data_IF_864510320683
#
_entry.id   IF_864510320683
#
_cell.length_a   1.000
_cell.length_b   1.000
_cell.length_c   1.000
_cell.angle_alpha   90.00
_cell.angle_beta   90.00
_cell.angle_gamma   90.00
#
_symmetry.space_group_name_H-M   'P 1'
#
loop_
_entity.id
_entity.type
_entity.pdbx_description
1 polymer ?
#
# COMPACT_ATOMS: atom_id res chain seq x y z
N UNK A 1 -7.16 -19.86 -60.11
CA UNK A 1 -7.57 -20.56 -58.61
C UNK A 1 -6.56 -20.61 -57.97
N UNK A 2 -5.26 -20.05 -57.70
CA UNK A 2 -4.30 -20.19 -56.75
C UNK A 2 -4.24 -18.60 -56.10
N UNK A 3 -4.54 -17.75 -56.54
CA UNK A 3 -4.83 -16.34 -55.35
C UNK A 3 -5.94 -16.12 -54.55
N UNK A 4 -7.09 -16.52 -54.47
CA UNK A 4 -8.20 -16.52 -53.64
C UNK A 4 -7.72 -17.35 -52.41
N UNK A 5 -6.98 -18.64 -52.65
CA UNK A 5 -6.75 -19.65 -51.43
C UNK A 5 -5.69 -18.96 -49.85
N UNK A 6 -5.02 -17.72 -50.93
CA UNK A 6 -3.67 -17.41 -50.19
C UNK A 6 -4.28 -16.09 -49.39
N UNK A 7 -5.86 -15.62 -49.48
CA UNK A 7 -5.98 -14.51 -48.86
C UNK A 7 -6.73 -15.03 -47.51
N UNK A 8 -7.65 -16.21 -47.80
CA UNK A 8 -8.50 -16.88 -46.72
C UNK A 8 -7.58 -17.12 -45.18
N UNK A 9 -6.28 -18.29 -45.86
CA UNK A 9 -5.53 -18.88 -44.88
C UNK A 9 -4.73 -16.92 -43.93
N UNK A 10 -4.10 -16.15 -45.09
CA UNK A 10 -3.92 -15.01 -43.96
C UNK A 10 -4.62 -14.25 -43.20
N UNK A 11 -5.93 -14.17 -43.92
CA UNK A 11 -6.90 -13.94 -42.48
C UNK A 11 -7.30 -14.97 -41.20
N UNK A 12 -7.33 -16.11 -41.85
CA UNK A 12 -7.52 -17.13 -40.71
C UNK A 12 -6.21 -16.80 -39.22
N UNK A 13 -4.87 -16.44 -40.21
CA UNK A 13 -3.74 -16.37 -39.11
C UNK A 13 -3.92 -15.00 -38.18
N UNK A 14 -4.59 -13.97 -39.23
CA UNK A 14 -4.83 -12.54 -38.27
C UNK A 14 -5.63 -12.52 -37.23
N UNK A 15 -6.71 -13.67 -37.52
CA UNK A 15 -7.77 -13.49 -36.52
C UNK A 15 -7.46 -14.38 -35.37
N UNK A 16 -6.90 -15.20 -35.47
CA UNK A 16 -5.90 -15.88 -34.19
C UNK A 16 -5.23 -15.59 -33.61
N UNK A 17 -4.19 -14.90 -34.14
CA UNK A 17 -3.67 -13.68 -33.57
C UNK A 17 -4.08 -12.44 -32.58
N UNK A 18 -5.22 -12.21 -33.31
CA UNK A 18 -6.25 -10.91 -32.48
C UNK A 18 -6.44 -11.78 -31.43
N UNK A 19 -7.27 -12.82 -31.65
CA UNK A 19 -7.93 -13.89 -30.18
C UNK A 19 -7.36 -13.85 -29.24
N UNK A 20 -5.84 -14.34 -29.64
CA UNK A 20 -4.84 -14.21 -28.27
C UNK A 20 -4.58 -13.16 -27.72
N UNK A 21 -4.13 -12.07 -28.36
CA UNK A 21 -4.45 -10.42 -27.41
C UNK A 21 -5.12 -10.26 -27.04
N UNK A 22 -6.56 -10.68 -27.66
CA UNK A 22 -7.70 -10.26 -26.96
C UNK A 22 -7.44 -11.32 -25.57
N UNK A 23 -7.58 -12.71 -25.34
CA UNK A 23 -7.24 -13.42 -24.53
C UNK A 23 -6.18 -13.13 -23.32
N UNK A 24 -4.91 -12.70 -23.79
CA UNK A 24 -4.07 -12.18 -23.18
C UNK A 24 -4.35 -10.79 -22.16
N UNK A 25 -5.16 -10.01 -22.80
CA UNK A 25 -5.58 -8.42 -22.23
C UNK A 25 -6.46 -9.15 -21.72
N UNK A 26 -7.40 -10.03 -21.38
CA UNK A 26 -8.53 -10.52 -20.84
C UNK A 26 -8.36 -11.22 -19.34
N UNK A 27 -7.31 -11.81 -19.34
CA UNK A 27 -6.46 -12.61 -18.40
C UNK A 27 -5.70 -11.72 -17.91
N UNK A 28 -5.09 -10.74 -18.56
CA UNK A 28 -4.43 -9.26 -17.37
C UNK A 28 -5.39 -8.83 -16.94
N UNK A 29 -6.49 -9.18 -17.29
CA UNK A 29 -7.69 -7.40 -16.94
C UNK A 29 -8.22 -8.69 -15.32
N UNK A 30 -8.44 -10.59 -15.30
CA UNK A 30 -8.60 -11.00 -14.43
C UNK A 30 -7.65 -11.12 -13.53
N UNK A 31 -6.50 -10.91 -14.00
CA UNK A 31 -5.41 -10.97 -12.81
C UNK A 31 -5.31 -10.05 -11.87
N UNK A 32 -5.54 -8.53 -12.80
CA UNK A 32 -5.89 -7.45 -11.80
C UNK A 32 -7.12 -7.22 -11.33
N UNK A 33 -8.38 -7.65 -11.63
CA UNK A 33 -9.13 -8.17 -10.86
C UNK A 33 -9.25 -8.41 -9.72
N UNK A 34 -8.23 -9.58 -9.66
CA UNK A 34 -8.15 -10.52 -8.45
C UNK A 34 -8.19 -9.65 -6.57
N UNK A 35 -8.81 -9.53 -6.02
CA UNK A 35 -8.67 -8.65 -4.81
C UNK A 35 -7.01 -9.08 -4.16
N UNK A 36 -6.01 -8.33 -4.26
CA UNK A 36 -4.99 -8.39 -3.69
C UNK A 36 -5.26 -8.35 -1.90
N UNK A 37 -5.02 -9.34 -1.32
CA UNK A 37 -5.62 -9.51 -0.32
C UNK A 37 -5.22 -7.48 0.39
N UNK A 38 -6.15 -7.29 1.34
CA UNK A 38 -6.06 -6.26 2.54
C UNK A 38 -4.63 -6.48 2.95
N UNK A 39 -3.77 -5.79 2.76
CA UNK A 39 -2.76 -5.48 3.46
C UNK A 39 -2.91 -4.11 4.53
N UNK A 40 -3.66 -3.98 5.09
CA UNK A 40 -3.98 -2.96 5.97
C UNK A 40 -2.87 -2.27 6.71
N UNK A 41 -2.53 -1.04 6.92
CA UNK A 41 -1.47 -0.80 7.96
C UNK A 41 -2.53 -1.16 9.57
N UNK A 42 -1.59 -1.51 10.49
CA UNK A 42 -2.21 -1.62 11.72
C UNK A 42 -3.25 -0.88 12.31
N UNK A 43 -2.26 0.56 12.17
CA UNK A 43 -3.05 2.19 12.81
C UNK A 43 -4.65 2.06 11.75
N UNK A 44 -4.56 1.85 10.81
CA UNK A 44 -5.10 2.29 9.74
C UNK A 44 -6.95 0.80 9.86
N UNK A 45 -6.38 -0.11 10.69
CA UNK A 45 -6.80 -1.30 11.11
C UNK A 45 -8.12 -1.20 12.36
N UNK A 46 -7.52 0.13 12.86
CA UNK A 46 -8.72 0.54 14.72
C UNK A 46 -9.07 1.69 13.71
N UNK A 47 -9.48 2.33 13.22
CA UNK A 47 -9.30 3.21 12.75
C UNK A 47 -10.86 3.10 11.44
N UNK A 48 -10.68 2.18 10.61
CA UNK A 48 -11.66 1.61 10.02
C UNK A 48 -12.86 0.51 11.05
N UNK A 49 -12.08 -0.04 11.99
CA UNK A 49 -13.28 -0.36 13.24
C UNK A 49 -14.07 0.52 13.76
N UNK A 50 -13.64 1.35 14.51
CA UNK A 50 -14.53 2.86 14.95
C UNK A 50 -15.23 3.84 14.04
N UNK A 51 -14.90 3.68 12.48
CA UNK A 51 -15.65 4.17 11.11
C UNK A 51 -16.74 2.84 11.53
N UNK A 52 -16.37 1.74 11.14
CA UNK A 52 -17.73 0.94 11.23
C UNK A 52 -18.78 0.81 11.69
N UNK A 53 -17.96 0.74 13.37
CA UNK A 53 -18.88 1.22 14.54
C UNK A 53 -20.49 1.90 14.68
N UNK A 54 -19.33 3.10 14.51
CA UNK A 54 -20.07 4.85 14.10
C UNK A 54 -21.32 4.38 13.13
N UNK A 55 -21.13 3.72 11.73
CA UNK A 55 -21.34 3.64 10.57
C UNK A 55 -23.17 2.79 11.34
N UNK A 56 -22.66 1.44 11.99
CA UNK A 56 -23.54 0.61 12.83
C UNK A 56 -24.44 0.97 13.70
N UNK A 57 -24.00 2.47 14.33
CA UNK A 57 -25.08 2.75 15.28
C UNK A 57 -25.94 3.60 14.49
N UNK A 58 -25.43 4.40 13.87
CA UNK A 58 -25.98 5.66 12.91
C UNK A 58 -27.17 4.90 11.89
N UNK A 59 -27.26 3.41 11.45
CA UNK A 59 -28.01 2.68 10.83
C UNK A 59 -28.80 2.17 11.86
N UNK A 60 -28.63 1.81 12.71
CA UNK A 60 -29.62 1.54 14.12
C UNK A 60 -30.49 2.80 15.04
N UNK A 61 -29.86 3.48 14.87
CA UNK A 61 -30.44 4.53 15.35
C UNK A 61 -31.68 5.07 14.21
N UNK A 62 -31.00 5.23 12.93
CA UNK A 62 -32.06 5.81 11.71
C UNK A 62 -32.94 4.00 11.42
N UNK A 63 -32.99 2.99 11.64
CA UNK A 63 -33.53 1.69 11.82
C UNK A 63 -35.02 2.36 12.90
N UNK A 64 -34.68 2.26 14.32
CA UNK A 64 -35.36 3.05 15.47
C UNK A 64 -36.21 4.09 15.36
N UNK A 65 -35.83 5.18 14.33
CA UNK A 65 -36.46 6.22 14.10
C UNK A 65 -37.88 5.83 13.27
N UNK A 66 -37.46 5.11 12.16
CA UNK A 66 -38.73 4.50 11.18
C UNK A 66 -39.13 3.69 12.05
N UNK A 67 -39.36 2.98 13.14
CA UNK A 67 -40.22 2.18 14.27
C UNK A 67 -41.01 2.82 14.95
N UNK A 68 -42.13 3.71 14.27
CA UNK A 68 -42.57 4.77 15.33
C UNK A 68 -43.56 4.27 16.12
N UNK A 69 -42.89 3.73 17.39
CA UNK A 69 -43.20 3.49 18.46
C UNK A 69 -42.22 4.75 19.48
N UNK A 70 -43.63 5.21 19.44
CA UNK A 70 -43.57 6.01 21.06
C UNK A 70 -43.31 5.73 22.00
N UNK A 71 -42.19 5.44 22.31
CA UNK A 71 -41.53 4.80 23.83
C UNK A 71 -41.20 5.87 24.42
N UNK A 72 -41.11 6.15 25.76
CA UNK A 72 -40.92 6.82 26.42
C UNK A 72 -39.85 6.71 27.21
N UNK A 73 -38.13 7.11 26.87
CA UNK A 73 -37.18 7.24 27.17
C UNK A 73 -35.82 7.36 26.30
N UNK A 74 -34.19 6.64 26.63
CA UNK A 74 -33.19 7.85 25.77
C UNK A 74 -33.51 6.95 24.60
N UNK A 75 -32.82 7.33 23.30
CA UNK A 75 -33.04 7.19 22.06
C UNK A 75 -31.36 6.50 22.46
N UNK A 76 -31.06 5.82 21.19
CA UNK A 76 -29.89 5.63 20.59
C UNK A 76 -28.89 6.92 20.29
N UNK A 77 -27.55 6.54 20.84
CA UNK A 77 -27.07 7.65 20.66
C UNK A 77 -25.46 7.37 20.47
N UNK A 78 -24.89 8.19 19.44
CA UNK A 78 -23.31 7.69 19.66
C UNK A 78 -22.32 9.06 19.98
N UNK A 79 -21.63 8.36 21.26
CA UNK A 79 -21.22 9.84 22.06
C UNK A 79 -19.37 9.52 21.61
N UNK A 80 -19.18 9.30 20.56
CA UNK A 80 -17.70 9.66 19.78
C UNK A 80 -16.91 8.13 20.01
N UNK A 81 -17.56 7.41 20.67
CA UNK A 81 -16.48 6.57 21.67
C UNK A 81 -17.43 5.31 21.17
N UNK A 82 -18.51 5.44 21.40
CA UNK A 82 -19.23 3.76 21.89
C UNK A 82 -20.74 3.96 21.13
N UNK A 83 -21.59 3.09 21.06
CA UNK A 83 -22.79 2.89 20.76
C UNK A 83 -24.05 2.88 21.92
N UNK A 84 -24.63 3.85 22.33
CA UNK A 84 -25.51 3.57 23.35
C UNK A 84 -27.11 3.46 23.17
N UNK A 85 -27.48 2.23 23.22
CA UNK A 85 -28.72 1.36 22.49
C UNK A 85 -30.29 1.93 23.15
N UNK A 86 -31.15 1.96 22.74
CA UNK A 86 -32.17 2.83 23.48
C UNK A 86 -32.49 2.21 24.31
N UNK A 87 -33.18 3.10 25.43
CA UNK A 87 -33.36 2.28 26.75
C UNK A 87 -34.28 3.10 27.04
N UNK A 88 -35.36 2.88 28.31
CA UNK A 88 -36.36 3.17 29.42
C UNK A 88 -35.75 3.89 30.22
N UNK A 89 -36.75 4.90 30.85
CA UNK A 89 -36.19 5.50 31.70
C UNK A 89 -35.89 4.62 33.12
N UNK A 90 -34.98 4.94 33.54
CA UNK A 90 -34.47 3.84 35.06
C UNK A 90 -33.91 2.68 34.77
N UNK A 91 -33.65 2.47 33.57
CA UNK A 91 -32.45 1.38 32.78
C UNK A 91 -30.93 2.33 32.70
N UNK A 92 -30.05 1.29 33.28
CA UNK A 92 -28.68 1.18 33.46
C UNK A 92 -28.32 0.66 32.10
N UNK A 93 -27.64 0.74 31.07
CA UNK A 93 -27.24 0.14 30.03
C UNK A 93 -25.42 0.41 30.29
N UNK A 94 -24.26 -0.68 29.68
CA UNK A 94 -23.17 -1.06 29.94
C UNK A 94 -22.62 -0.89 27.97
N UNK A 95 -21.31 -0.74 28.43
CA UNK A 95 -20.38 -0.65 27.02
C UNK A 95 -18.84 -1.27 27.52
N UNK A 96 -19.14 -1.85 26.62
CA UNK A 96 -17.51 -2.72 27.60
C UNK A 96 -16.18 -2.40 26.37
N UNK A 97 -15.01 -1.86 27.60
CA UNK A 97 -14.05 -1.92 26.79
C UNK A 97 -13.04 -2.60 25.39
N UNK A 98 -13.22 -3.53 25.81
CA UNK A 98 -13.01 -4.11 24.91
C UNK A 98 -13.69 -4.61 23.28
N UNK A 99 -15.12 -3.92 23.46
CA UNK A 99 -16.22 -3.98 22.19
C UNK A 99 -15.86 -2.39 21.73
N UNK A 100 -15.34 -1.73 22.07
CA UNK A 100 -14.42 -0.12 21.87
C UNK A 100 -13.42 -0.01 21.61
N UNK A 101 -12.58 -0.61 21.97
CA UNK A 101 -10.63 -0.63 21.46
C UNK A 101 -10.44 -2.05 21.64
N UNK A 102 -10.90 -2.55 20.77
CA UNK A 102 -10.29 -4.47 20.41
C UNK A 102 -8.85 -4.48 20.92
N UNK A 103 -7.75 -3.58 20.08
CA UNK A 103 -6.63 -3.66 20.64
C UNK A 103 -5.64 -2.89 21.58
N UNK A 104 -6.18 -2.58 22.39
CA UNK A 104 -5.54 -1.75 23.59
C UNK A 104 -5.77 -1.64 24.64
N UNK A 105 -7.52 -2.81 24.69
CA UNK A 105 -7.88 -3.05 26.33
C UNK A 105 -7.60 -4.46 26.22
N UNK A 106 -6.69 -5.11 27.47
CA UNK A 106 -6.22 -6.54 28.26
C UNK A 106 -7.09 -6.69 29.24
N UNK A 107 -7.80 -5.69 29.23
CA UNK A 107 -9.11 -5.76 30.52
C UNK A 107 -10.74 -5.73 29.97
N UNK A 108 -11.72 -6.20 30.95
CA UNK A 108 -12.92 -6.29 30.28
C UNK A 108 -13.46 -5.18 31.31
N UNK A 109 -12.91 -3.86 31.03
CA UNK A 109 -13.54 -2.54 31.66
C UNK A 109 -15.02 -2.64 31.06
N UNK A 110 -15.80 -2.00 32.07
CA UNK A 110 -17.23 -1.43 31.72
C UNK A 110 -17.39 -0.35 31.47
N UNK A 111 -18.09 0.88 31.10
CA UNK A 111 -18.90 2.09 31.16
C UNK A 111 -20.01 2.21 31.45
N UNK A 112 -20.93 2.66 32.33
CA UNK A 112 -22.34 2.59 32.43
C UNK A 112 -22.67 3.95 32.24
N UNK A 113 -23.81 3.96 31.65
CA UNK A 113 -24.97 5.20 31.28
C UNK A 113 -26.35 5.04 31.95
N UNK A 114 -26.78 5.50 32.87
CA UNK A 114 -28.32 5.66 33.01
C UNK A 114 -29.08 6.46 32.23
N UNK A 115 -30.59 6.01 31.85
CA UNK A 115 -31.64 6.51 31.51
C UNK A 115 -32.26 7.13 32.46
N UNK A 116 -32.32 8.77 32.56
CA UNK A 116 -33.26 9.32 33.14
C UNK A 116 -34.59 10.10 32.10
N UNK A 117 -35.48 10.82 33.04
CA UNK A 117 -36.43 11.36 32.17
C UNK A 117 -36.21 12.43 31.23
N UNK A 118 -34.75 13.17 32.03
CA UNK A 118 -34.53 14.16 31.21
C UNK A 118 -33.20 13.93 30.05
N UNK A 119 -32.51 12.56 29.45
CA UNK A 119 -31.96 12.21 29.04
C UNK A 119 -31.03 10.90 29.61
N UNK A 120 -29.68 10.88 28.51
CA UNK A 120 -28.85 10.22 28.90
C UNK A 120 -27.69 11.11 30.34
N UNK A 121 -27.89 10.14 31.26
CA UNK A 121 -26.67 10.83 32.12
C UNK A 121 -25.07 10.57 31.56
N UNK A 122 -24.16 11.08 32.30
CA UNK A 122 -22.69 10.91 31.72
C UNK A 122 -22.43 9.60 32.48
N UNK A 123 -21.33 9.08 31.61
CA UNK A 123 -20.89 8.06 31.98
C UNK A 123 -20.00 7.68 33.14
N UNK A 124 -20.25 6.79 33.70
CA UNK A 124 -19.27 6.23 34.95
C UNK A 124 -18.57 5.05 34.97
N UNK A 125 -17.63 4.74 35.48
CA UNK A 125 -16.66 5.53 35.37
C UNK A 125 -16.28 6.21 34.15
N UNK A 126 -15.58 7.32 34.00
CA UNK A 126 -15.14 8.07 32.76
C UNK A 126 -14.27 6.91 32.24
N UNK A 127 -14.08 7.25 30.80
CA UNK A 127 -13.59 6.43 29.88
C UNK A 127 -11.89 6.18 30.30
N UNK A 128 -11.48 6.84 30.30
CA UNK A 128 -9.63 6.95 30.98
C UNK A 128 -9.19 5.90 32.35
N UNK A 129 -10.41 5.92 33.35
CA UNK A 129 -10.65 5.45 34.61
C UNK A 129 -10.80 3.73 34.36
N UNK A 130 -12.10 3.69 33.21
CA UNK A 130 -12.55 2.12 33.12
C UNK A 130 -12.11 1.34 32.20
N UNK A 131 -11.14 2.05 31.15
CA UNK A 131 -10.50 1.67 29.81
C UNK A 131 -9.12 1.88 30.22
N UNK A 132 -8.61 1.04 31.37
CA UNK A 132 -7.19 1.58 31.78
C UNK A 132 -6.11 1.07 30.23
N UNK A 133 -5.86 2.15 29.37
CA UNK A 133 -4.90 2.23 27.87
C UNK A 133 -3.82 1.54 29.30
N UNK A 134 -3.06 0.73 28.88
CA UNK A 134 -1.73 0.50 28.69
C UNK A 134 -0.91 1.57 28.30
N UNK A 135 -0.37 2.60 29.03
CA UNK A 135 0.14 3.46 28.83
C UNK A 135 1.80 2.36 28.42
N UNK A 136 1.80 1.79 27.28
CA UNK A 136 2.81 2.22 26.38
C UNK A 136 3.52 3.13 26.07
N UNK A 137 3.65 3.90 27.28
CA UNK A 137 4.23 5.46 26.34
C UNK A 137 6.13 4.55 25.79
N UNK A 138 5.71 4.55 24.38
CA UNK A 138 6.89 4.56 23.82
C UNK A 138 8.21 5.11 24.30
N UNK A 139 8.77 4.96 24.71
CA UNK A 139 10.26 5.92 25.80
C UNK A 139 10.45 7.51 24.54
N UNK A 140 10.12 7.90 25.09
CA UNK A 140 10.57 9.21 24.16
C UNK A 140 12.12 9.22 23.44
N UNK A 141 12.61 8.49 23.56
CA UNK A 141 14.14 8.18 22.98
C UNK A 141 13.34 6.97 21.71
N UNK A 142 12.60 6.19 21.34
CA UNK A 142 12.15 5.33 20.11
C UNK A 142 12.25 6.64 19.05
N UNK A 143 10.56 7.46 19.53
CA UNK A 143 10.47 8.64 18.34
C UNK A 143 11.62 9.47 18.11
N UNK A 144 12.64 9.69 18.68
CA UNK A 144 13.72 10.63 18.37
C UNK A 144 14.41 10.01 17.85
N UNK A 145 14.91 8.29 17.98
CA UNK A 145 15.65 7.41 17.34
C UNK A 145 15.56 7.54 15.63
N UNK A 146 13.74 7.07 15.47
CA UNK A 146 12.92 6.95 14.51
C UNK A 146 13.19 8.22 13.63
N UNK A 147 12.84 9.27 14.10
CA UNK A 147 13.13 10.97 13.77
C UNK A 147 14.74 11.18 12.98
N UNK A 148 15.75 10.37 13.66
CA UNK A 148 16.92 10.66 13.15
C UNK A 148 17.09 9.93 12.05
N UNK A 149 17.01 8.44 12.06
CA UNK A 149 16.65 7.68 11.03
C UNK A 149 16.05 7.93 10.00
N UNK A 150 15.15 8.56 9.77
CA UNK A 150 14.02 9.24 8.63
C UNK A 150 14.96 10.68 8.30
N UNK A 151 15.76 11.48 8.75
CA UNK A 151 16.20 12.23 8.32
C UNK A 151 17.31 11.94 7.39
N UNK A 152 18.20 11.16 8.17
CA UNK A 152 19.46 10.57 7.43
C UNK A 152 19.18 9.47 6.44
N UNK A 153 18.04 8.63 5.94
CA UNK A 153 17.83 7.96 5.10
C UNK A 153 17.10 9.38 4.06
N UNK A 154 16.22 9.87 4.29
CA UNK A 154 15.33 11.38 3.42
C UNK A 154 16.59 11.72 2.64
N UNK A 155 18.07 12.65 3.61
CA UNK A 155 18.98 13.41 2.57
C UNK A 155 20.08 12.46 2.06
N UNK A 156 19.94 10.75 2.44
CA UNK A 156 20.47 10.41 1.27
C UNK A 156 20.00 9.72 -0.17
N UNK A 157 18.85 9.37 0.60
CA UNK A 157 18.21 9.22 -0.60
C UNK A 157 17.48 10.43 -1.83
N UNK A 158 17.94 12.17 -1.62
CA UNK A 158 18.04 12.76 -2.07
C UNK A 158 18.92 12.83 -2.86
N UNK A 159 20.37 13.05 -2.46
CA UNK A 159 21.12 13.24 -2.64
C UNK A 159 22.12 12.12 -3.84
N UNK A 160 21.25 10.79 -3.39
CA UNK A 160 21.94 9.47 -4.44
C UNK A 160 20.93 10.59 -5.69
N UNK A 161 19.55 10.37 -6.06
CA UNK A 161 18.54 10.79 -6.44
C UNK A 161 19.48 11.79 -7.68
N UNK A 162 19.59 13.02 -7.25
CA UNK A 162 20.60 13.85 -7.83
C UNK A 162 21.61 13.61 -8.12
N UNK A 163 22.34 12.83 -7.65
CA UNK A 163 23.91 12.48 -8.76
C UNK A 163 23.33 11.42 -9.62
N UNK A 164 22.36 10.43 -9.52
CA UNK A 164 22.23 9.56 -10.73
C UNK A 164 21.71 10.47 -11.76
N UNK A 165 20.24 11.22 -11.73
CA UNK A 165 20.09 12.07 -12.20
C UNK A 165 21.17 12.79 -13.24
N UNK A 166 22.03 13.39 -12.53
CA UNK A 166 23.30 13.93 -13.63
C UNK A 166 23.81 13.17 -13.96
N UNK A 167 24.13 11.82 -13.70
CA UNK A 167 24.95 10.91 -14.54
C UNK A 167 23.87 10.32 -15.48
N UNK A 168 22.89 10.48 -15.62
CA UNK A 168 21.65 10.08 -16.80
C UNK A 168 22.35 11.37 -18.07
N UNK A 169 21.99 12.47 -17.05
CA UNK A 169 21.87 13.41 -18.56
C UNK A 169 23.26 13.20 -19.27
N UNK A 170 24.30 13.49 -18.48
CA UNK A 170 25.99 13.46 -19.05
C UNK A 170 25.98 11.66 -19.99
N UNK A 171 25.50 10.97 -19.30
CA UNK A 171 25.65 9.78 -20.81
C UNK A 171 24.46 9.82 -21.77
N UNK A 172 23.60 10.19 -21.62
CA UNK A 172 22.27 10.19 -22.82
C UNK A 172 22.74 11.73 -23.60
N UNK A 173 23.39 13.03 -23.16
CA UNK A 173 23.82 13.96 -23.82
C UNK A 173 24.68 13.93 -24.94
N UNK A 174 26.22 13.34 -24.36
CA UNK A 174 27.09 12.70 -24.90
C UNK A 174 27.18 11.43 -26.00
N UNK A 175 26.82 11.94 -26.91
CA UNK A 175 26.30 10.64 -28.31
C UNK A 175 27.64 9.97 -28.41
N UNK A 176 28.69 10.74 -28.37
CA UNK A 176 30.08 9.80 -28.18
C UNK A 176 30.34 8.85 -27.08
N UNK A 177 29.57 8.53 -25.90
CA UNK A 177 29.52 7.41 -25.00
C UNK A 177 28.48 6.32 -25.16
N UNK A 178 27.28 6.36 -26.33
CA UNK A 178 26.84 5.36 -26.53
C UNK A 178 27.08 4.58 -27.19
N UNK A 179 27.94 3.41 -26.22
CA UNK A 179 28.02 2.22 -26.31
C UNK A 179 26.44 1.23 -25.63
N UNK A 180 26.74 -0.05 -26.19
CA UNK A 180 25.78 -1.07 -25.50
C UNK A 180 26.09 -1.30 -23.77
N UNK A 181 27.21 -1.34 -23.70
CA UNK A 181 27.67 -0.82 -22.24
C UNK A 181 26.72 0.10 -21.36
N UNK A 182 27.03 1.01 -22.13
CA UNK A 182 26.56 2.62 -21.12
C UNK A 182 25.06 2.36 -21.50
N UNK A 183 24.43 1.83 -22.50
CA UNK A 183 22.94 1.89 -22.73
C UNK A 183 22.39 0.45 -21.43
N UNK A 184 23.20 -0.30 -21.11
CA UNK A 184 22.95 -1.03 -19.79
C UNK A 184 22.91 -0.35 -18.42
N UNK A 185 23.73 0.48 -18.12
CA UNK A 185 24.42 1.72 -17.29
C UNK A 185 22.92 2.34 -16.97
N UNK A 186 22.94 3.03 -18.19
CA UNK A 186 21.81 4.21 -18.27
C UNK A 186 20.86 3.47 -17.75
N UNK A 187 19.59 2.41 -18.21
CA UNK A 187 18.75 1.48 -17.31
C UNK A 187 18.98 0.86 -16.19
N UNK A 188 19.91 0.78 -15.36
CA UNK A 188 20.01 0.83 -13.97
C UNK A 188 19.84 2.20 -13.50
N UNK A 189 20.60 3.01 -13.95
CA UNK A 189 20.46 4.19 -13.45
C UNK A 189 19.16 4.97 -12.90
N UNK A 190 18.26 4.60 -14.38
CA UNK A 190 17.02 4.62 -14.49
C UNK A 190 16.00 3.75 -13.34
N UNK A 191 16.64 2.64 -13.50
CA UNK A 191 15.98 1.70 -12.13
C UNK A 191 15.92 2.34 -10.39
N UNK A 192 17.20 2.73 -10.49
CA UNK A 192 17.61 3.49 -9.20
C UNK A 192 16.43 5.00 -8.73
N UNK A 193 16.52 5.41 -10.23
CA UNK A 193 15.86 7.18 -9.80
C UNK A 193 14.39 6.51 -9.80
N UNK A 194 13.35 5.76 -10.52
CA UNK A 194 12.29 5.39 -10.16
C UNK A 194 12.10 4.45 -8.92
N UNK A 195 13.05 3.64 -8.22
CA UNK A 195 12.96 3.53 -7.02
C UNK A 195 13.03 4.19 -5.84
N UNK A 196 14.16 5.14 -6.13
CA UNK A 196 13.89 6.44 -4.97
C UNK A 196 12.71 7.43 -5.37
N UNK A 197 12.35 7.10 -6.38
CA UNK A 197 10.95 8.12 -6.57
C UNK A 197 9.52 7.34 -5.91
N UNK A 198 9.89 6.40 -6.06
CA UNK A 198 8.56 5.33 -5.14
C UNK A 198 8.93 5.47 -3.97
N UNK A 199 9.73 5.71 -3.15
CA UNK A 199 10.04 5.82 -2.16
C UNK A 199 9.63 7.35 -1.80
N UNK A 200 10.02 8.65 -2.14
CA UNK A 200 9.36 9.42 -1.70
C UNK A 200 7.57 9.75 -2.19
N UNK A 201 7.12 8.95 -3.13
CA UNK A 201 6.18 8.96 -3.29
C UNK A 201 5.02 8.47 -2.20
N UNK A 202 5.64 7.06 -2.12
CA UNK A 202 5.18 6.40 -1.03
C UNK A 202 5.24 7.58 0.61
N UNK A 203 6.17 7.63 0.88
CA UNK A 203 6.27 8.85 1.92
C UNK A 203 5.81 9.81 2.22
N UNK A 204 5.36 10.51 0.70
CA UNK A 204 4.63 11.83 0.59
C UNK A 204 3.06 11.13 0.86
N UNK A 205 2.35 10.04 -0.11
CA UNK A 205 1.43 9.37 0.33
C UNK A 205 0.84 8.92 1.45
N UNK A 206 2.27 8.53 2.82
CA UNK A 206 2.03 7.93 4.01
C UNK A 206 2.09 9.40 5.09
N UNK A 207 2.75 10.57 4.72
CA UNK A 207 2.96 11.45 5.33
C UNK A 207 2.68 12.98 5.28
N UNK A 208 2.01 13.48 4.09
CA UNK A 208 1.09 14.43 3.57
C UNK A 208 -0.02 14.63 4.31
N UNK A 209 -0.74 13.91 5.07
CA UNK A 209 -1.78 13.84 5.81
C UNK A 209 -1.55 13.59 7.58
N UNK A 210 -1.20 14.61 7.84
CA UNK A 210 -0.63 14.87 9.64
C UNK A 210 -2.63 14.65 9.84
N UNK A 211 -3.41 15.14 8.78
CA UNK A 211 -5.03 15.15 9.46
C UNK A 211 -5.70 14.04 9.08
N UNK A 212 -6.41 13.80 9.98
CA UNK A 212 -7.51 12.26 9.99
C UNK A 212 -8.06 11.60 9.29
N UNK A 213 -7.83 11.70 7.47
CA UNK A 213 -8.47 11.38 6.07
C UNK A 213 -8.18 10.12 6.26
N UNK A 214 -6.90 9.48 6.28
CA UNK A 214 -5.76 8.33 6.04
C UNK A 214 -7.13 6.74 5.57
N UNK A 215 -7.92 6.82 6.12
CA UNK A 215 -9.09 5.37 5.84
C UNK A 215 -10.03 6.13 4.86
N UNK A 216 -10.33 6.64 4.25
CA UNK A 216 -10.96 7.34 3.24
C UNK A 216 -10.76 7.92 2.05
N UNK A 217 -9.25 8.74 2.22
CA UNK A 217 -8.80 9.15 1.19
C UNK A 217 -7.63 7.57 0.66
N UNK A 218 -8.12 7.05 -0.16
CA UNK A 218 -7.13 6.43 -1.51
C UNK A 218 -6.98 4.84 -1.57
N UNK A 219 -8.22 3.89 -1.31
CA UNK A 219 -7.99 3.01 -1.64
C UNK A 219 -7.01 2.46 -2.79
N UNK A 220 -7.69 3.40 -3.59
CA UNK A 220 -7.24 3.32 -5.67
C UNK A 220 -5.77 3.78 -5.25
N UNK A 221 -5.59 5.12 -5.24
CA UNK A 221 -3.84 5.47 -5.28
C UNK A 221 -2.81 5.06 -4.53
N UNK A 222 -3.69 4.71 -2.63
CA UNK A 222 -3.00 3.67 -2.07
C UNK A 222 -2.25 2.41 -2.73
N UNK A 223 -3.46 1.79 -2.95
CA UNK A 223 -3.13 0.54 -3.88
C UNK A 223 -1.92 0.61 -4.94
N UNK A 224 -2.22 1.72 -5.62
CA UNK A 224 -1.15 2.00 -7.14
C UNK A 224 0.11 2.45 -6.60
N UNK A 225 0.22 2.78 -5.24
CA UNK A 225 1.13 3.56 -4.61
C UNK A 225 2.16 2.54 -5.02
N UNK A 226 1.45 1.32 -3.79
CA UNK A 226 2.08 0.40 -3.42
C UNK A 226 2.85 -0.70 -4.28
N UNK A 227 1.27 -0.82 -5.45
CA UNK A 227 1.74 -1.04 -6.49
C UNK A 227 3.22 -0.82 -7.47
N UNK A 228 3.44 0.14 -7.01
CA UNK A 228 4.12 0.98 -8.33
C UNK A 228 5.53 0.82 -7.33
N UNK A 229 5.33 0.97 -6.08
CA UNK A 229 6.59 0.83 -5.15
C UNK A 229 7.23 -1.05 -5.51
N UNK A 230 6.35 -1.66 -5.53
CA UNK A 230 6.76 -3.31 -5.48
C UNK A 230 7.28 -3.09 -7.09
N UNK A 231 6.96 -2.34 -8.29
CA UNK A 231 7.12 -2.66 -9.16
C UNK A 231 8.45 -2.22 -9.44
N UNK A 232 9.00 -1.06 -8.51
CA UNK A 232 10.38 -0.45 -8.91
C UNK A 232 11.54 -0.69 -7.88
N UNK A 233 10.82 -1.28 -7.17
CA UNK A 233 12.14 -2.85 -6.88
C UNK A 233 12.07 -4.02 -7.46
N UNK A 234 11.13 -4.63 -8.15
CA UNK A 234 11.58 -5.44 -8.82
C UNK A 234 12.63 -5.40 -10.46
N UNK A 235 12.16 -3.90 -10.83
CA UNK A 235 12.96 -3.80 -11.88
C UNK A 235 13.83 -3.04 -11.48
N UNK A 236 14.83 -2.32 -10.07
CA UNK A 236 15.99 -2.37 -9.65
C UNK A 236 16.67 -3.39 -9.73
N UNK A 237 15.90 -4.78 -9.52
CA UNK A 237 16.51 -5.92 -8.87
C UNK A 237 17.22 -6.71 -10.46
N UNK A 238 16.14 -6.47 -11.18
CA UNK A 238 16.38 -6.74 -12.67
C UNK A 238 17.22 -5.97 -13.71
N UNK A 239 17.42 -5.16 -12.88
CA UNK A 239 18.66 -4.46 -13.85
C UNK A 239 19.76 -4.73 -13.82
N UNK A 240 20.31 -4.92 -12.26
CA UNK A 240 21.19 -5.48 -11.76
C UNK A 240 21.65 -7.03 -11.77
N UNK A 241 20.75 -7.52 -12.34
CA UNK A 241 20.93 -8.94 -12.74
C UNK A 241 21.22 -8.79 -14.34
N UNK A 242 20.92 -8.55 -14.82
CA UNK A 242 21.06 -7.68 -16.42
C UNK A 242 22.43 -7.22 -16.41
N UNK A 243 23.19 -6.28 -15.63
CA UNK A 243 24.35 -6.06 -15.68
C UNK A 243 25.15 -7.08 -15.38
N UNK A 244 24.89 -7.53 -14.50
CA UNK A 244 25.50 -8.75 -13.98
C UNK A 244 25.90 -10.00 -14.78
N UNK A 245 24.82 -10.34 -15.25
CA UNK A 245 24.45 -11.12 -16.55
C UNK A 245 25.30 -10.66 -17.59
N UNK A 246 25.14 -9.83 -17.97
CA UNK A 246 26.17 -8.96 -19.31
C UNK A 246 27.70 -9.24 -19.01
N UNK A 247 27.95 -8.40 -17.34
CA UNK A 247 29.34 -9.34 -17.70
C UNK A 247 30.23 -10.22 -17.22
N UNK A 248 29.52 -11.20 -17.23
CA UNK A 248 30.03 -12.48 -17.07
C UNK A 248 29.70 -13.27 -18.46
N UNK A 249 28.34 -12.97 -19.02
CA UNK A 249 28.75 -13.56 -20.66
C UNK A 249 30.01 -12.62 -21.27
N UNK A 250 30.32 -11.43 -21.09
CA UNK A 250 31.55 -11.01 -21.40
C UNK A 250 32.84 -11.77 -21.26
N UNK A 251 33.02 -11.82 -19.83
CA UNK A 251 34.06 -12.75 -19.31
C UNK A 251 33.88 -14.15 -19.80
N UNK A 252 32.77 -14.78 -20.08
CA UNK A 252 32.96 -16.16 -20.05
C UNK A 252 33.20 -16.26 -22.03
N UNK A 253 32.23 -15.54 -22.73
CA UNK A 253 32.98 -15.54 -24.00
C UNK A 253 34.94 -15.41 -24.32
N UNK A 254 35.51 -14.17 -23.16
CA UNK A 254 36.89 -13.77 -23.47
C UNK A 254 37.70 -14.91 -23.44
N UNK A 255 36.63 -15.88 -22.13
CA UNK A 255 37.77 -17.18 -21.81
C UNK A 255 37.39 -18.08 -22.72
N UNK A 256 36.53 -18.38 -23.48
CA UNK A 256 36.02 -19.53 -24.52
C UNK A 256 36.91 -19.13 -25.84
N UNK A 257 36.78 -17.74 -26.42
CA UNK A 257 37.84 -17.28 -27.53
C UNK A 257 39.35 -17.61 -26.72
N UNK A 258 39.78 -17.27 -25.96
CA UNK A 258 41.21 -17.43 -25.43
C UNK A 258 41.59 -18.75 -25.36
N UNK A 259 40.29 -20.18 -25.28
CA UNK A 259 40.91 -21.00 -24.98
C UNK A 259 40.35 -21.93 -26.53
N UNK A 260 40.00 -21.10 -27.53
CA UNK A 260 39.47 -21.69 -28.99
C UNK A 260 40.89 -20.98 -29.47
N UNK A 261 41.26 -20.34 -29.55
CA UNK A 261 42.09 -19.39 -30.03
C UNK A 261 43.81 -20.03 -29.67
N UNK A 262 44.07 -20.54 -28.19
CA UNK A 262 44.93 -21.14 -28.27
C UNK A 262 45.01 -22.51 -28.57
N UNK A 263 44.02 -22.97 -28.97
CA UNK A 263 43.84 -24.68 -29.19
C UNK A 263 44.25 -24.85 -30.71
N UNK A 264 43.57 -23.41 -31.73
CA UNK A 264 43.77 -23.16 -32.94
C UNK A 264 45.05 -22.98 -33.16
N UNK A 265 46.12 -22.24 -32.20
CA UNK A 265 47.42 -22.07 -31.99
C UNK A 265 48.85 -23.39 -32.08
N UNK A 266 47.94 -24.19 -31.30
CA UNK A 266 48.98 -25.41 -30.78
C UNK A 266 48.40 -26.56 -31.98
N UNK A 267 47.33 -25.99 -33.24
CA UNK A 267 47.46 -27.12 -34.13
C UNK A 267 48.28 -26.96 -35.35
N UNK A 268 48.41 -25.39 -35.39
CA UNK A 268 49.15 -25.24 -36.65
C UNK A 268 50.46 -25.56 -36.21
#
# INVERSE_FOLDING_TARGET
MKGLKKGMEMGSQGLKRRHEKVLLIFVYLQLWSKPMGEAIHPDCAIISQHLRAREICSQMRRSEAQNQTQLSGCKTEWDEIGCWLRADVGQVVNLSCSQVFQHFSSNQGFVYRNCTGDGWSDTYPPYDEACLFSDDSEPESETSYLYTFRQVYTVGYATSLISLLTAIVVFAAFRKFRCTRNYIHINLFSSFVLRASAVFIKDTVLFADETLDHCSVSTAACKSAVAFFQFSILANYFWLLVEGMYLQTLLALTFVLQRKYFWWYILI
#
